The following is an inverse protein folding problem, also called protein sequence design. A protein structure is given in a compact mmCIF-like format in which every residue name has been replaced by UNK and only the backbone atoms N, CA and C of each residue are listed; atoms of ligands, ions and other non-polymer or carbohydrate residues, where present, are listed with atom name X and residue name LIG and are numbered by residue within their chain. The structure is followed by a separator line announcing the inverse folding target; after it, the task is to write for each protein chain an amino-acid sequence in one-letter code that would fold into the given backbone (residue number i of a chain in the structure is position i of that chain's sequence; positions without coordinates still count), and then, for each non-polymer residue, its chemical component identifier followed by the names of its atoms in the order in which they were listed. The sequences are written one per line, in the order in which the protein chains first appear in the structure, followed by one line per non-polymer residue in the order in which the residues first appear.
data_IF_263971599177
#
_entry.id   IF_263971599177
#
_cell.length_a   1.000
_cell.length_b   1.000
_cell.length_c   1.000
_cell.angle_alpha   90.00
_cell.angle_beta   90.00
_cell.angle_gamma   90.00
#
_symmetry.space_group_name_H-M   'P 1'
#
loop_
_entity.id
_entity.type
_entity.pdbx_description
1 polymer ?
#
# COMPACT_ATOMS: atom_id res chain seq x y z
N UNK A 1 16.49 -11.62 20.86
CA UNK A 1 15.46 -11.48 21.25
C UNK A 1 15.17 -12.25 21.94
N UNK A 2 14.88 -12.37 23.11
CA UNK A 2 14.11 -13.05 24.46
C UNK A 2 12.40 -13.55 23.50
N UNK A 3 12.58 -14.47 23.71
CA UNK A 3 10.92 -15.72 23.49
C UNK A 3 9.61 -14.94 23.75
N UNK A 4 9.79 -14.39 25.01
CA UNK A 4 8.91 -13.55 25.42
C UNK A 4 8.53 -11.83 24.56
N UNK A 5 9.53 -11.04 24.31
CA UNK A 5 9.71 -10.20 23.23
C UNK A 5 9.15 -10.64 22.50
N UNK A 6 9.41 -11.98 21.53
CA UNK A 6 8.77 -12.07 20.38
C UNK A 6 7.48 -12.42 19.84
N UNK A 7 6.80 -13.65 21.50
CA UNK A 7 5.47 -13.71 21.51
C UNK A 7 4.28 -12.68 21.30
N UNK A 8 4.86 -11.87 21.88
CA UNK A 8 3.63 -10.04 23.01
C UNK A 8 4.32 -9.57 21.00
N UNK A 9 5.41 -9.50 20.58
CA UNK A 9 4.99 -8.99 19.17
C UNK A 9 4.46 -9.36 18.24
N UNK A 10 4.46 -10.92 17.73
CA UNK A 10 3.37 -11.31 17.48
C UNK A 10 2.07 -11.46 17.85
N UNK A 11 1.77 -11.40 18.99
CA UNK A 11 0.69 -11.17 19.68
C UNK A 11 0.01 -9.77 18.97
N UNK A 12 0.77 -8.74 19.28
CA UNK A 12 0.55 -7.74 18.40
C UNK A 12 0.50 -7.51 17.29
N UNK A 13 1.19 -8.31 16.25
CA UNK A 13 1.15 -8.74 14.68
C UNK A 13 -0.54 -9.44 14.52
N UNK A 14 -0.51 -9.76 15.39
CA UNK A 14 -1.82 -11.09 14.83
C UNK A 14 -2.70 -10.27 15.45
N UNK A 15 -3.45 -9.53 16.55
CA UNK A 15 -4.22 -8.67 16.46
C UNK A 15 -4.27 -7.76 15.32
N UNK A 16 -2.83 -6.86 14.79
CA UNK A 16 -3.25 -6.02 13.62
C UNK A 16 -4.23 -6.47 12.92
N UNK A 17 -3.44 -7.45 12.04
CA UNK A 17 -3.72 -8.13 11.02
C UNK A 17 -5.21 -8.45 10.84
N UNK A 18 -6.10 -9.17 12.23
CA UNK A 18 -7.29 -9.08 12.32
C UNK A 18 -8.29 -8.04 12.37
N UNK A 19 -7.87 -6.67 12.77
CA UNK A 19 -8.47 -5.52 12.79
C UNK A 19 -8.44 -5.07 11.87
N UNK A 20 -7.27 -5.18 10.49
CA UNK A 20 -7.19 -5.12 9.27
C UNK A 20 -7.82 -4.58 8.45
N UNK A 21 -8.92 -5.93 8.34
CA UNK A 21 -10.11 -6.19 7.36
C UNK A 21 -11.12 -5.16 7.88
N UNK A 22 -11.30 -4.63 9.04
CA UNK A 22 -12.12 -3.84 9.49
C UNK A 22 -12.74 -2.69 8.91
N UNK A 23 -11.59 -2.05 8.26
CA UNK A 23 -11.39 -1.60 7.37
C UNK A 23 -12.12 -1.28 6.21
N UNK A 24 -12.04 -2.31 5.92
CA UNK A 24 -13.49 -2.54 4.59
C UNK A 24 -14.53 -2.42 4.76
N UNK A 25 -14.98 -2.66 6.06
CA UNK A 25 -16.80 -2.45 6.35
C UNK A 25 -16.92 -0.65 6.61
N UNK A 26 -15.68 -0.08 6.89
CA UNK A 26 -15.80 1.39 6.80
C UNK A 26 -15.98 2.14 5.24
N UNK A 27 -16.66 3.00 5.12
CA UNK A 27 -17.56 4.13 4.47
C UNK A 27 -16.98 4.84 3.84
N UNK A 28 -16.50 4.33 2.45
CA UNK A 28 -15.49 5.92 1.90
C UNK A 28 -13.79 5.52 1.60
N UNK A 29 -13.19 6.40 1.31
CA UNK A 29 -11.90 5.83 0.88
C UNK A 29 -11.03 5.67 2.29
N UNK A 30 -9.68 4.82 2.45
CA UNK A 30 -9.16 4.28 3.91
C UNK A 30 -8.29 6.17 4.12
N UNK A 31 -8.35 6.02 5.39
CA UNK A 31 -7.94 7.32 6.00
C UNK A 31 -6.41 7.65 5.61
N UNK A 32 -5.61 8.52 4.88
CA UNK A 32 -4.73 8.65 4.72
C UNK A 32 -4.27 8.00 3.05
N UNK A 33 -5.43 8.09 2.15
CA UNK A 33 -4.64 7.63 0.85
C UNK A 33 -5.79 8.82 -0.22
N UNK A 34 -6.32 10.08 0.73
CA UNK A 34 -7.15 10.81 0.04
C UNK A 34 -6.64 11.33 -1.11
N UNK A 35 -6.93 11.64 -2.09
CA UNK A 35 -6.70 12.62 -3.24
C UNK A 35 -6.99 14.14 -3.03
N UNK A 36 -6.44 14.74 -3.75
CA UNK A 36 -6.84 16.57 -3.77
C UNK A 36 -8.39 16.51 -3.73
N UNK A 37 -9.15 15.52 -4.43
CA UNK A 37 -10.48 15.64 -4.63
C UNK A 37 -11.45 15.70 -3.39
N UNK A 38 -11.30 14.58 -2.81
CA UNK A 38 -11.47 13.98 -1.42
C UNK A 38 -11.09 14.96 -0.12
N UNK A 39 -9.78 15.36 0.07
CA UNK A 39 -9.03 16.29 0.78
C UNK A 39 -10.30 17.81 1.29
N UNK A 40 -10.44 18.17 -0.63
CA UNK A 40 -11.53 19.31 -0.81
C UNK A 40 -12.90 18.76 -0.48
N UNK A 41 -13.19 17.77 -0.47
CA UNK A 41 -14.67 17.28 -0.41
C UNK A 41 -14.91 17.19 1.09
N UNK A 42 -13.83 16.48 1.77
CA UNK A 42 -13.88 16.51 3.44
C UNK A 42 -13.77 17.61 4.30
N UNK A 43 -12.72 18.39 4.11
CA UNK A 43 -12.51 19.29 5.09
C UNK A 43 -12.31 20.97 4.25
N UNK A 44 -12.71 20.79 2.98
CA UNK A 44 -13.11 21.82 2.58
C UNK A 44 -12.20 23.12 1.90
N UNK A 45 -10.47 22.12 1.66
CA UNK A 45 -9.54 22.78 1.15
C UNK A 45 -8.63 21.99 0.34
N UNK A 46 -7.60 22.43 -0.23
CA UNK A 46 -6.38 21.02 -0.82
C UNK A 46 -5.17 21.85 -0.19
N UNK A 47 -4.43 21.50 0.74
CA UNK A 47 -3.17 21.87 1.50
C UNK A 47 -2.26 22.10 0.17
N UNK A 48 -1.62 23.43 0.06
CA UNK A 48 -0.78 23.99 -1.41
C UNK A 48 0.48 23.12 -1.66
N UNK A 49 1.17 22.50 -0.22
CA UNK A 49 1.75 21.59 -0.47
C UNK A 49 1.56 20.42 -1.44
N UNK A 50 0.10 19.55 -1.13
CA UNK A 50 -0.25 18.86 -1.67
C UNK A 50 -1.01 18.71 -3.36
N UNK A 51 -1.10 19.76 -3.32
CA UNK A 51 -1.42 20.56 -5.08
C UNK A 51 0.01 20.46 -5.23
N UNK A 52 1.11 20.64 -4.70
CA UNK A 52 2.46 20.64 -5.79
C UNK A 52 2.54 19.70 -6.07
N UNK A 53 3.01 18.91 -4.93
CA UNK A 53 3.19 17.26 -5.37
C UNK A 53 2.76 16.35 -5.98
N UNK A 54 1.25 16.39 -5.80
CA UNK A 54 0.47 15.57 -6.59
C UNK A 54 0.51 15.99 -8.25
N UNK A 55 0.96 16.39 -8.36
CA UNK A 55 1.42 16.58 -9.78
C UNK A 55 2.55 16.06 -10.55
N UNK A 56 3.57 16.08 -9.21
CA UNK A 56 5.10 15.27 -9.39
C UNK A 56 5.08 14.01 -10.34
N UNK A 57 3.71 13.49 -9.77
CA UNK A 57 3.96 11.95 -9.69
C UNK A 57 2.43 11.42 -10.11
N UNK A 58 1.73 10.83 -11.27
CA UNK A 58 0.76 10.20 -11.24
C UNK A 58 0.99 8.71 -11.15
N UNK A 59 0.31 7.73 -10.53
CA UNK A 59 0.25 6.28 -10.54
C UNK A 59 0.63 5.70 -11.65
N UNK A 60 1.15 4.43 -12.47
CA UNK A 60 1.11 4.19 -13.11
C UNK A 60 -0.03 3.23 -13.71
N UNK A 61 -1.21 2.77 -12.98
CA UNK A 61 -2.21 2.17 -12.71
C UNK A 61 -2.94 3.18 -11.37
N UNK A 62 -3.88 4.04 -11.99
CA UNK A 62 -4.52 4.73 -10.47
C UNK A 62 -5.60 3.41 -10.68
N UNK A 63 -5.91 3.40 -9.32
CA UNK A 63 -7.36 2.25 -8.50
C UNK A 63 -7.06 0.97 -9.32
N UNK A 64 -5.81 1.11 -9.49
CA UNK A 64 -5.46 -0.59 -10.44
C UNK A 64 -6.52 -1.35 -10.94
N UNK A 65 -6.83 -0.06 -12.10
CA UNK A 65 -7.56 -0.55 -12.90
C UNK A 65 -7.45 -0.37 -14.58
N UNK A 66 -7.44 -1.34 -15.59
CA UNK A 66 -7.14 -1.01 -17.06
C UNK A 66 -8.12 -0.46 -17.60
N UNK A 67 -8.11 0.44 -18.46
CA UNK A 67 -8.84 0.77 -19.32
C UNK A 67 -9.57 0.15 -20.42
N UNK A 68 -11.14 -0.14 -20.49
CA UNK A 68 -11.44 -1.09 -21.08
C UNK A 68 -12.05 -2.70 -20.46
N UNK A 69 -11.66 -2.93 -18.67
CA UNK A 69 -12.24 -4.07 -18.10
C UNK A 69 -12.72 -3.36 -16.74
N UNK A 70 -13.43 -2.84 -17.68
CA UNK A 70 -14.46 -2.44 -16.25
C UNK A 70 -15.73 -2.71 -15.88
N UNK A 71 -16.06 -4.23 -16.23
CA UNK A 71 -16.49 -5.48 -15.31
C UNK A 71 -16.10 -6.06 -14.20
N UNK A 72 -17.05 -5.66 -13.70
CA UNK A 72 -17.04 -6.53 -11.72
C UNK A 72 -15.66 -7.56 -12.08
N UNK A 73 -15.66 -8.26 -12.53
CA UNK A 73 -15.37 -9.71 -12.69
C UNK A 73 -13.64 -8.95 -13.31
N UNK A 74 -13.26 -8.35 -14.19
CA UNK A 74 -12.04 -8.17 -14.95
C UNK A 74 -11.63 -7.05 -13.60
N UNK A 75 -12.44 -5.98 -13.40
CA UNK A 75 -11.58 -5.01 -12.27
C UNK A 75 -10.73 -5.94 -11.18
N UNK A 76 -11.66 -7.04 -10.63
CA UNK A 76 -11.16 -8.01 -9.57
C UNK A 76 -9.83 -8.56 -9.95
N UNK A 77 -9.98 -9.07 -11.18
CA UNK A 77 -8.43 -10.30 -11.49
C UNK A 77 -7.63 -8.99 -11.49
N UNK A 78 -7.69 -7.86 -12.44
CA UNK A 78 -6.92 -6.75 -12.24
C UNK A 78 -6.09 -6.59 -11.22
N UNK A 79 -6.76 -6.74 -10.05
CA UNK A 79 -6.44 -6.01 -8.82
C UNK A 79 -5.24 -6.40 -8.11
N UNK A 80 -5.76 -7.94 -8.00
CA UNK A 80 -5.00 -9.08 -8.36
C UNK A 80 -4.00 -9.34 -8.48
N UNK A 81 -4.07 -9.09 -9.96
CA UNK A 81 -2.59 -9.43 -10.58
C UNK A 81 -1.74 -8.45 -9.98
N UNK A 82 -2.56 -6.70 -9.97
CA UNK A 82 -1.58 -5.76 -9.80
C UNK A 82 -1.06 -6.48 -8.33
N UNK A 83 -1.91 -6.74 -7.22
CA UNK A 83 -1.15 -6.71 -6.22
C UNK A 83 -0.07 -8.05 -6.61
N UNK A 84 -0.15 -9.02 -6.83
CA UNK A 84 0.90 -10.09 -7.12
C UNK A 84 1.79 -9.48 -8.03
N UNK A 85 2.08 -8.58 -8.82
CA UNK A 85 3.29 -8.08 -9.62
C UNK A 85 3.79 -6.99 -8.63
N UNK A 86 3.03 -5.77 -7.54
CA UNK A 86 4.09 -5.39 -6.29
C UNK A 86 4.48 -5.99 -5.33
N UNK A 87 3.86 -7.54 -5.14
CA UNK A 87 4.83 -8.30 -4.42
C UNK A 87 5.62 -8.50 -4.49
N UNK A 88 5.88 -9.21 -6.07
CA UNK A 88 6.90 -9.31 -7.02
C UNK A 88 7.89 -8.92 -6.55
N UNK A 89 7.63 -7.45 -7.32
CA UNK A 89 8.91 -6.03 -7.30
C UNK A 89 9.24 -5.93 -6.14
N UNK A 90 8.40 -5.59 -5.13
CA UNK A 90 8.56 -5.06 -3.91
C UNK A 90 9.97 -6.50 -3.01
N UNK A 91 9.36 -7.46 -3.10
CA UNK A 91 10.47 -8.23 -3.05
C UNK A 91 11.79 -8.82 -3.29
N UNK A 92 11.22 -8.51 -4.98
CA UNK A 92 12.49 -8.64 -5.75
C UNK A 92 13.75 -7.64 -5.33
N UNK A 93 13.05 -6.22 -4.82
CA UNK A 93 14.39 -5.31 -4.84
C UNK A 93 14.79 -5.33 -3.53
N UNK A 94 13.99 -5.72 -2.50
CA UNK A 94 14.43 -6.32 -1.03
C UNK A 94 15.41 -7.68 -1.11
N UNK A 95 14.67 -8.39 -2.17
CA UNK A 95 16.20 -9.29 -1.81
C UNK A 95 17.23 -8.88 -2.41
N UNK A 96 17.44 -8.10 -3.55
CA UNK A 96 18.44 -7.78 -4.37
C UNK A 96 19.17 -7.03 -3.83
N UNK A 97 18.63 -6.09 -2.81
CA UNK A 97 19.10 -5.04 -2.23
C UNK A 97 20.09 -5.33 -0.60
N UNK A 98 18.99 -6.56 -0.23
CA UNK A 98 19.28 -7.68 0.86
C UNK A 98 20.91 -8.54 0.61
N UNK A 99 20.48 -9.03 -0.62
CA UNK A 99 22.03 -9.21 -1.29
C UNK A 99 23.19 -8.35 -1.61
N UNK A 100 22.93 -7.41 -1.92
CA UNK A 100 24.54 -6.38 -2.34
C UNK A 100 24.81 -5.91 -0.85
N UNK A 101 23.72 -5.63 0.35
CA UNK A 101 24.16 -5.52 1.50
C UNK A 101 25.15 -6.63 2.40
N UNK A 102 25.09 -7.55 2.46
CA UNK A 102 25.39 -8.88 2.77
C UNK A 102 26.52 -9.40 2.16
N UNK A 103 26.62 -8.86 0.47
CA UNK A 103 27.72 -9.54 0.36
C UNK A 103 28.94 -8.56 0.35
N UNK A 104 28.69 -7.13 0.79
CA UNK A 104 29.84 -6.29 1.21
C UNK A 104 30.36 -6.52 2.58
N UNK A 105 30.17 -7.57 3.19
CA UNK A 105 30.54 -7.48 4.78
C UNK A 105 31.93 -8.23 4.96
N UNK A 106 32.51 -7.11 5.32
CA UNK A 106 33.82 -7.98 5.43
C UNK A 106 33.52 -8.65 6.90
N UNK A 107 34.27 -10.40 6.54
CA UNK A 107 34.15 -11.26 7.80
C UNK A 107 35.52 -10.59 9.19
#
# INVERSE_FOLDING_TARGET
MDNKTLRNMLIGLAVLVILTPLGLLAIGETFGEWGNEELKDKIGYVPEGMEKISSLWEAPLPDYALPGFENFSASAIIYIISALLGVAICGGLLYYWGRRVTRDRPD
#
